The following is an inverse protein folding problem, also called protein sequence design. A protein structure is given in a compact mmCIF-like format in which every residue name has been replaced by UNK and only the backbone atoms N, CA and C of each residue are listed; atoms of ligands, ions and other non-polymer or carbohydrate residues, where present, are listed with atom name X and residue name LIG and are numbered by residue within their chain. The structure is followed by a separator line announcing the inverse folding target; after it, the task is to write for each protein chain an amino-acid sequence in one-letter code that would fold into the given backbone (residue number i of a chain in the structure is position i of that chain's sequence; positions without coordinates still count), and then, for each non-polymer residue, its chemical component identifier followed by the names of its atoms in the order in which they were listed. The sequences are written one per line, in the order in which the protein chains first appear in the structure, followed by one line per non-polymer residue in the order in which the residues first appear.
data_IF_527058726551
#
_entry.id   IF_527058726551
#
_cell.length_a   1.000
_cell.length_b   1.000
_cell.length_c   1.000
_cell.angle_alpha   90.00
_cell.angle_beta   90.00
_cell.angle_gamma   90.00
#
_symmetry.space_group_name_H-M   'P 1'
#
loop_
_entity.id
_entity.type
_entity.pdbx_description
1 polymer ?
#
# COMPACT_ATOMS: atom_id res chain seq x y z
N UNK A 1 -17.67 -31.01 6.39
CA UNK A 1 -17.91 -30.27 5.70
C UNK A 1 -16.69 -29.53 5.66
N UNK A 2 -16.23 -29.31 5.14
CA UNK A 2 -14.89 -28.29 5.02
C UNK A 2 -15.30 -27.33 4.43
N UNK A 3 -15.11 -26.25 5.16
CA UNK A 3 -15.49 -25.22 4.84
C UNK A 3 -14.69 -24.24 3.98
N UNK A 4 -14.98 -24.13 2.82
CA UNK A 4 -14.44 -23.44 1.54
C UNK A 4 -13.82 -21.85 1.94
N UNK A 5 -12.84 -21.90 2.69
CA UNK A 5 -12.41 -20.56 2.96
C UNK A 5 -11.62 -19.76 1.91
N UNK A 6 -11.89 -20.37 0.96
CA UNK A 6 -11.35 -20.00 -0.78
C UNK A 6 -12.22 -19.25 -1.37
N UNK A 7 -13.46 -18.79 -0.67
CA UNK A 7 -14.53 -18.10 -1.52
C UNK A 7 -14.99 -16.76 -0.92
N UNK A 8 -14.25 -16.33 -0.06
CA UNK A 8 -14.36 -14.65 0.04
C UNK A 8 -14.34 -13.71 -0.83
N UNK A 9 -15.03 -13.55 -1.75
CA UNK A 9 -14.60 -12.46 -2.72
C UNK A 9 -14.16 -10.98 -2.16
N UNK A 10 -12.89 -11.48 -2.80
CA UNK A 10 -11.93 -10.12 -2.59
C UNK A 10 -12.76 -8.73 -3.11
N UNK A 11 -13.90 -8.86 -3.82
CA UNK A 11 -13.93 -7.97 -4.47
C UNK A 11 -13.64 -6.08 -4.71
N UNK A 12 -12.42 -6.38 -5.31
CA UNK A 12 -11.68 -4.57 -5.17
C UNK A 12 -11.50 -4.01 -3.68
N UNK A 13 -11.44 -4.69 -2.88
CA UNK A 13 -11.26 -3.67 -1.82
C UNK A 13 -9.96 -3.53 -1.66
N UNK A 14 -8.59 -4.45 -1.85
CA UNK A 14 -7.91 -4.27 -1.72
C UNK A 14 -6.79 -3.62 -2.82
N UNK A 15 -7.53 -3.38 -3.72
CA UNK A 15 -6.93 -1.86 -4.74
C UNK A 15 -7.82 -0.84 -3.96
N UNK A 16 -8.82 -0.36 -3.77
CA UNK A 16 -9.56 0.37 -2.75
C UNK A 16 -8.71 0.92 -1.81
N UNK A 17 -7.95 -0.06 -0.89
CA UNK A 17 -7.24 0.05 0.27
C UNK A 17 -6.07 0.84 -0.17
N UNK A 18 -5.25 0.82 -1.34
CA UNK A 18 -3.77 0.72 -1.85
C UNK A 18 -4.17 2.20 -2.60
N UNK A 19 -5.34 2.44 -3.06
CA UNK A 19 -5.89 3.75 -3.67
C UNK A 19 -6.17 4.91 -2.51
N UNK A 20 -6.82 4.42 -1.45
CA UNK A 20 -6.81 5.67 -0.06
C UNK A 20 -5.68 5.75 0.40
N UNK A 21 -4.37 4.69 0.72
CA UNK A 21 -3.15 4.62 0.94
C UNK A 21 -2.36 5.59 0.48
N UNK A 22 -2.30 5.24 -0.57
CA UNK A 22 -1.08 6.24 -1.92
C UNK A 22 -1.68 7.37 -2.17
N UNK A 23 -0.32 8.29 -1.80
CA UNK A 23 -0.45 9.84 -2.20
C UNK A 23 -0.37 9.66 -4.08
N UNK A 24 0.83 8.57 -4.72
CA UNK A 24 0.91 8.38 -5.99
C UNK A 24 0.70 6.62 -5.99
N UNK A 25 0.12 6.70 -7.10
CA UNK A 25 0.26 4.87 -7.55
C UNK A 25 0.37 4.73 -8.76
N UNK A 26 1.08 3.80 -9.46
CA UNK A 26 1.02 3.73 -11.39
C UNK A 26 0.91 2.19 -10.93
N UNK A 27 0.14 1.69 -11.83
CA UNK A 27 0.75 0.30 -12.72
C UNK A 27 1.08 0.25 -14.40
N UNK A 28 2.44 -0.04 -13.93
CA UNK A 28 3.31 -0.65 -15.38
C UNK A 28 4.28 -1.69 -16.13
N UNK A 29 3.81 -2.10 -17.29
CA UNK A 29 4.16 -3.08 -17.86
C UNK A 29 5.93 -2.82 -17.89
N UNK A 30 6.46 -3.51 -17.12
CA UNK A 30 8.17 -3.25 -17.19
C UNK A 30 8.73 -4.10 -18.03
N UNK A 31 9.97 -3.85 -19.15
CA UNK A 31 10.72 -3.82 -20.42
C UNK A 31 10.85 -5.42 -19.84
N UNK A 32 11.55 -6.13 -18.56
CA UNK A 32 11.55 -7.60 -19.13
C UNK A 32 10.05 -8.47 -18.80
N UNK A 33 9.03 -7.80 -19.19
CA UNK A 33 7.63 -8.46 -19.43
C UNK A 33 6.86 -8.47 -17.84
N UNK A 34 7.21 -8.27 -16.81
CA UNK A 34 6.67 -8.18 -15.60
C UNK A 34 5.59 -6.97 -15.49
N UNK A 35 4.75 -6.59 -14.55
CA UNK A 35 4.12 -5.75 -14.04
C UNK A 35 4.43 -5.08 -13.17
N UNK A 36 4.62 -3.50 -12.74
CA UNK A 36 5.58 -3.14 -11.08
C UNK A 36 3.96 -2.44 -10.76
N UNK A 37 3.00 -2.62 -9.60
CA UNK A 37 2.57 -1.83 -8.85
C UNK A 37 3.71 -1.12 -7.93
N UNK A 38 3.32 0.09 -8.26
CA UNK A 38 4.38 1.46 -7.52
C UNK A 38 3.38 2.47 -6.17
N UNK A 39 3.55 2.76 -5.15
CA UNK A 39 3.20 2.91 -4.35
C UNK A 39 3.77 4.35 -3.81
N UNK A 40 3.92 5.78 -3.84
CA UNK A 40 3.94 6.30 -2.98
C UNK A 40 3.61 6.76 -1.48
N UNK A 41 4.02 7.00 -0.49
CA UNK A 41 3.05 7.72 0.94
C UNK A 41 4.39 8.89 1.55
N UNK A 42 4.19 9.96 1.39
CA UNK A 42 4.39 10.81 2.15
C UNK A 42 4.14 11.53 3.39
N UNK A 43 5.14 11.40 4.12
CA UNK A 43 5.11 11.85 5.79
C UNK A 43 5.39 13.05 5.91
N UNK A 44 6.25 13.58 5.28
CA UNK A 44 6.43 15.23 5.97
C UNK A 44 5.42 16.22 5.25
N UNK A 45 4.07 16.77 6.24
CA UNK A 45 4.06 18.14 5.39
C UNK A 45 3.98 19.29 6.22
N UNK A 46 4.55 20.05 5.11
CA UNK A 46 4.97 21.55 5.45
C UNK A 46 3.90 22.20 6.34
N UNK A 47 3.45 22.44 7.71
CA UNK A 47 2.80 23.57 8.44
C UNK A 47 2.95 22.55 9.80
N UNK A 48 2.86 21.19 10.28
CA UNK A 48 2.70 20.90 11.93
C UNK A 48 3.55 20.25 12.46
N UNK A 49 4.05 21.55 13.44
CA UNK A 49 5.02 21.54 14.59
C UNK A 49 4.22 20.35 15.68
N UNK A 50 4.87 19.08 16.09
CA UNK A 50 4.62 18.32 16.61
C UNK A 50 4.31 19.03 18.25
N UNK A 51 3.63 19.23 18.53
CA UNK A 51 3.45 19.27 20.35
C UNK A 51 3.25 18.00 20.64
N UNK A 52 4.37 17.71 21.75
CA UNK A 52 4.04 16.76 22.66
C UNK A 52 3.24 16.76 23.76
N UNK A 53 2.30 15.48 23.42
CA UNK A 53 1.56 15.14 24.69
C UNK A 53 1.13 13.59 24.84
N UNK A 54 1.85 13.11 25.51
CA UNK A 54 1.33 11.52 25.86
C UNK A 54 -0.07 11.15 26.63
N UNK A 55 -0.76 10.26 25.88
CA UNK A 55 -1.36 9.23 26.82
C UNK A 55 -1.80 8.15 26.31
N UNK A 56 -1.75 7.17 26.64
CA UNK A 56 -2.03 5.67 26.54
C UNK A 56 -3.13 4.74 27.00
N UNK A 57 -4.09 4.45 26.00
CA UNK A 57 -5.46 4.08 26.62
C UNK A 57 -7.04 4.44 26.07
N UNK A 58 -6.93 5.57 24.92
CA UNK A 58 -7.83 6.29 24.65
C UNK A 58 -8.17 6.00 23.33
N UNK A 59 -6.96 5.20 22.05
CA UNK A 59 -6.97 5.68 20.68
C UNK A 59 -7.77 4.75 20.28
N UNK A 60 -7.48 3.43 20.49
CA UNK A 60 -8.33 2.42 19.84
C UNK A 60 -10.25 2.50 19.75
N UNK A 61 -10.65 3.21 20.61
CA UNK A 61 -12.00 4.44 20.31
C UNK A 61 -12.57 4.77 19.08
N UNK A 62 -11.41 6.08 19.51
CA UNK A 62 -11.23 7.32 18.58
C UNK A 62 -11.14 7.15 17.37
N UNK A 63 -10.34 6.35 16.97
CA UNK A 63 -9.90 5.08 15.60
C UNK A 63 -10.92 5.08 14.52
N UNK A 64 -12.34 4.66 14.78
CA UNK A 64 -13.20 3.95 14.36
C UNK A 64 -13.94 5.60 14.21
N UNK A 65 -14.42 5.97 15.16
CA UNK A 65 -14.50 7.67 15.28
C UNK A 65 -14.27 8.74 14.09
N UNK A 66 -13.11 8.66 14.05
CA UNK A 66 -12.51 9.63 12.74
C UNK A 66 -12.41 9.03 11.51
N UNK A 67 -12.64 7.80 11.20
CA UNK A 67 -12.54 6.99 9.70
C UNK A 67 -14.23 7.60 9.59
N UNK A 68 -15.09 7.89 9.85
CA UNK A 68 -16.54 7.98 9.75
C UNK A 68 -16.72 9.56 9.48
N UNK A 69 -15.90 10.72 9.73
CA UNK A 69 -16.35 11.85 9.71
C UNK A 69 -15.20 12.84 9.63
N UNK A 70 -14.49 13.35 7.92
CA UNK A 70 -13.69 14.01 7.36
C UNK A 70 -14.18 14.03 6.16
N UNK A 71 -15.05 14.95 6.30
CA UNK A 71 -15.14 15.71 4.50
C UNK A 71 -14.75 16.78 4.47
N UNK A 72 -13.24 16.78 3.84
CA UNK A 72 -12.62 18.24 3.53
C UNK A 72 -12.18 17.87 1.89
N UNK A 73 -12.50 18.85 1.63
CA UNK A 73 -12.69 19.79 -0.27
C UNK A 73 -11.38 19.88 -0.34
N UNK A 74 -10.82 20.07 -1.14
CA UNK A 74 -9.39 19.93 -1.12
C UNK A 74 -9.12 21.21 -2.28
N UNK A 75 -8.58 22.18 -2.09
CA UNK A 75 -7.95 23.12 -2.76
C UNK A 75 -6.71 22.43 -3.85
N UNK A 76 -6.89 22.19 -4.83
CA UNK A 76 -5.64 21.75 -5.51
C UNK A 76 -4.20 22.71 -5.26
N UNK A 77 -3.24 22.43 -4.58
CA UNK A 77 -1.89 23.12 -4.76
C UNK A 77 -0.86 22.69 -5.81
N UNK A 78 -0.12 23.48 -5.94
CA UNK A 78 1.03 23.48 -7.11
C UNK A 78 2.22 22.40 -6.21
N UNK A 79 2.34 21.38 -7.19
CA UNK A 79 3.78 20.57 -6.69
C UNK A 79 4.66 21.43 -6.76
N UNK A 80 5.63 21.62 -5.21
CA UNK A 80 7.17 21.70 -5.40
C UNK A 80 8.00 21.17 -5.73
N UNK A 81 8.90 21.56 -6.36
CA UNK A 81 10.28 21.14 -7.03
C UNK A 81 10.68 20.31 -5.99
N UNK A 82 11.21 19.40 -6.26
CA UNK A 82 11.70 18.26 -5.31
C UNK A 82 13.16 19.30 -4.87
N UNK A 83 13.42 19.20 -3.69
CA UNK A 83 15.00 19.80 -2.99
C UNK A 83 15.84 18.47 -3.07
N UNK A 84 16.94 18.53 -2.77
CA UNK A 84 18.10 17.14 -3.01
C UNK A 84 18.12 16.33 -1.66
N UNK A 85 17.93 16.69 -1.21
CA UNK A 85 17.91 16.48 0.60
C UNK A 85 16.76 15.59 0.81
N UNK A 86 15.52 16.00 0.19
CA UNK A 86 14.13 15.09 0.05
C UNK A 86 14.43 13.28 -0.07
N UNK A 87 15.30 13.14 -1.32
CA UNK A 87 15.66 11.97 -2.17
C UNK A 87 17.11 11.26 -0.84
N UNK A 88 17.03 11.69 0.17
CA UNK A 88 18.07 10.60 0.92
C UNK A 88 17.32 9.10 1.31
N UNK A 89 17.81 8.22 0.67
CA UNK A 89 17.60 6.80 1.19
C UNK A 89 18.05 6.41 2.64
N UNK A 90 17.17 6.06 3.38
CA UNK A 90 17.42 6.13 4.96
C UNK A 90 17.42 4.29 4.94
N UNK A 91 16.28 3.52 4.02
CA UNK A 91 16.61 2.01 4.17
C UNK A 91 16.06 1.76 3.05
N UNK A 92 16.37 0.26 2.33
CA UNK A 92 15.89 -0.06 1.25
C UNK A 92 15.57 -1.86 2.00
N UNK A 93 14.45 -2.30 1.73
CA UNK A 93 14.31 -3.76 1.90
C UNK A 93 13.98 -4.46 0.87
N UNK A 94 13.99 -5.96 0.03
CA UNK A 94 14.12 -6.72 -0.65
C UNK A 94 13.24 -7.94 0.28
N UNK A 95 12.31 -7.99 -0.88
CA UNK A 95 11.62 -9.78 -0.31
C UNK A 95 11.47 -10.35 -2.00
N UNK A 96 11.96 -11.76 -2.27
CA UNK A 96 11.40 -12.28 -3.42
C UNK A 96 10.83 -13.77 -2.68
N UNK A 97 8.94 -13.77 -3.39
CA UNK A 97 8.06 -15.10 -2.81
C UNK A 97 7.72 -15.40 -3.10
N UNK A 98 7.03 -16.77 -3.51
CA UNK A 98 6.45 -17.56 -4.27
C UNK A 98 5.23 -17.00 -4.28
N UNK A 99 4.14 -17.43 -5.28
CA UNK A 99 2.70 -16.69 -5.64
C UNK A 99 2.13 -17.97 -5.21
N UNK A 100 2.32 -17.65 -3.23
CA UNK A 100 1.40 -18.70 -2.44
C UNK A 100 0.80 -17.75 -1.31
N UNK A 101 -0.26 -17.77 -1.13
CA UNK A 101 -1.36 -16.59 -0.17
C UNK A 101 -1.21 -17.27 1.07
N UNK A 102 -0.57 -18.18 1.38
CA UNK A 102 0.19 -18.82 2.78
C UNK A 102 1.28 -17.97 3.17
N UNK A 103 2.13 -17.49 2.48
CA UNK A 103 3.31 -16.91 2.45
C UNK A 103 2.68 -15.24 3.13
N UNK A 104 1.54 -14.88 3.29
CA UNK A 104 1.33 -13.20 3.88
C UNK A 104 1.72 -13.20 5.21
N UNK A 105 2.24 -14.44 6.16
CA UNK A 105 2.64 -14.05 7.57
C UNK A 105 3.99 -13.91 7.11
N UNK A 106 4.67 -13.99 5.88
CA UNK A 106 6.35 -14.27 5.71
C UNK A 106 6.44 -12.86 5.20
N UNK A 107 5.43 -12.08 4.54
CA UNK A 107 5.36 -10.64 4.01
C UNK A 107 5.57 -9.66 5.03
N UNK A 108 4.69 -10.22 6.06
CA UNK A 108 3.99 -8.97 7.30
C UNK A 108 5.62 -9.14 8.28
N UNK A 109 6.11 -10.49 8.20
CA UNK A 109 6.96 -10.47 9.29
C UNK A 109 8.76 -9.37 8.79
N UNK A 110 8.52 -9.63 7.32
CA UNK A 110 9.34 -8.92 6.54
C UNK A 110 9.58 -7.18 6.73
N UNK A 111 8.10 -6.79 6.38
CA UNK A 111 7.71 -5.29 6.59
C UNK A 111 8.49 -5.11 8.17
N UNK A 112 8.18 -6.05 8.90
CA UNK A 112 8.08 -5.63 10.70
C UNK A 112 9.56 -5.27 10.59
N UNK A 113 10.67 -5.10 9.66
CA UNK A 113 11.80 -4.29 9.53
C UNK A 113 11.83 -2.92 9.14
N UNK A 114 11.10 -2.21 9.31
CA UNK A 114 10.21 -0.52 9.43
C UNK A 114 9.85 -0.23 10.80
N UNK A 115 9.55 -1.63 11.35
CA UNK A 115 9.60 -1.22 12.96
C UNK A 115 10.59 -0.24 13.67
N UNK A 116 11.72 -0.33 13.68
CA UNK A 116 12.84 0.55 14.34
C UNK A 116 13.00 1.99 13.47
N UNK A 117 12.62 2.04 12.71
CA UNK A 117 13.30 3.37 11.56
C UNK A 117 11.97 4.98 12.10
N UNK A 118 12.42 5.80 12.05
CA UNK A 118 12.29 7.22 12.67
C UNK A 118 11.01 7.39 11.62
N UNK A 119 10.13 6.77 11.48
CA UNK A 119 9.07 7.43 10.46
C UNK A 119 8.03 7.33 11.17
N UNK A 120 6.59 8.29 10.86
CA UNK A 120 5.53 8.02 12.04
C UNK A 120 4.74 6.24 11.87
N UNK A 121 4.61 6.03 13.10
CA UNK A 121 3.65 5.01 13.34
C UNK A 121 2.39 4.38 12.16
N UNK A 122 1.67 5.40 11.86
CA UNK A 122 0.68 5.50 10.89
C UNK A 122 1.32 5.05 9.46
N UNK A 123 1.89 5.77 9.44
CA UNK A 123 3.14 5.21 7.98
C UNK A 123 3.20 4.41 7.56
N UNK A 124 4.43 3.22 8.85
CA UNK A 124 4.14 2.20 8.77
C UNK A 124 3.50 1.17 8.71
N UNK A 125 2.41 1.48 9.73
CA UNK A 125 1.25 0.56 9.68
C UNK A 125 0.12 0.64 8.48
N UNK A 126 0.29 1.82 7.15
CA UNK A 126 -0.40 2.36 5.89
C UNK A 126 0.44 1.16 5.00
N UNK A 127 1.70 1.36 5.35
CA UNK A 127 2.69 0.62 4.38
C UNK A 127 2.66 -1.19 4.62
N UNK A 128 2.52 -1.62 5.80
CA UNK A 128 2.45 -2.68 6.35
C UNK A 128 1.05 -3.42 4.86
N UNK A 129 -0.32 -2.72 5.45
CA UNK A 129 -1.45 -3.08 5.01
C UNK A 129 -1.15 -2.93 3.27
N UNK A 130 -0.72 -2.10 3.01
CA UNK A 130 -0.82 -1.80 1.29
C UNK A 130 0.16 -2.91 0.48
N UNK A 131 1.21 -3.05 1.47
CA UNK A 131 2.23 -4.12 0.76
C UNK A 131 1.43 -5.38 1.07
N UNK A 132 0.44 -6.04 2.13
CA UNK A 132 -0.04 -7.07 2.50
C UNK A 132 -1.17 -7.09 1.24
N UNK A 133 -2.19 -5.84 1.37
CA UNK A 133 -3.35 -5.91 -0.20
C UNK A 133 -2.61 -6.33 -1.48
N UNK A 134 -1.35 -5.34 -1.68
CA UNK A 134 -0.55 -5.65 -3.07
C UNK A 134 -0.20 -6.80 -3.34
N UNK A 135 0.24 -7.79 -2.38
CA UNK A 135 0.99 -8.82 -2.20
C UNK A 135 -0.38 -9.74 -2.92
N UNK A 136 -1.23 -9.59 -1.79
CA UNK A 136 -2.55 -10.57 -1.96
C UNK A 136 -3.40 -10.54 -3.65
N UNK A 137 -3.14 -8.81 -4.05
CA UNK A 137 -3.67 -9.04 -5.00
C UNK A 137 -2.45 -9.87 -6.49
N UNK A 138 -1.92 -9.68 -6.13
CA UNK A 138 -0.91 -10.23 -7.15
C UNK A 138 -1.11 -11.48 -6.96
N UNK A 139 -0.98 -12.74 -5.97
CA UNK A 139 -1.48 -14.00 -5.98
C UNK A 139 -2.74 -14.11 -6.54
N UNK A 140 -3.80 -13.50 -5.90
CA UNK A 140 -5.35 -14.01 -6.33
C UNK A 140 -5.66 -13.19 -7.54
N UNK A 141 -5.17 -12.38 -8.14
CA UNK A 141 -6.27 -12.32 -9.41
C UNK A 141 -4.55 -11.43 -10.38
N UNK A 142 -3.74 -11.85 -10.50
CA UNK A 142 -2.54 -11.34 -11.44
C UNK A 142 -1.45 -12.43 -11.54
N UNK A 143 -2.13 -13.86 -10.29
CA UNK A 143 -0.91 -14.68 -10.65
C UNK A 143 -2.08 -16.29 -10.72
N UNK A 144 -3.52 -15.49 -10.43
CA UNK A 144 -4.41 -16.53 -10.68
C UNK A 144 -4.13 -17.90 -11.16
N UNK A 145 -3.98 -18.26 -12.47
CA UNK A 145 -3.32 -19.12 -13.53
C UNK A 145 -2.08 -19.45 -13.57
N UNK A 146 -1.25 -19.13 -13.13
CA UNK A 146 0.39 -19.11 -12.97
C UNK A 146 0.70 -20.14 -12.19
N UNK A 147 1.93 -20.48 -12.26
CA UNK A 147 2.57 -21.84 -11.08
C UNK A 147 2.42 -21.17 -9.92
N UNK A 148 2.43 -21.93 -9.23
CA UNK A 148 2.92 -21.17 -7.79
C UNK A 148 4.41 -21.00 -7.38
N UNK A 149 5.38 -21.47 -8.06
CA UNK A 149 6.70 -21.08 -8.34
C UNK A 149 6.94 -19.76 -8.86
N UNK A 150 5.90 -19.17 -9.65
CA UNK A 150 5.61 -18.03 -10.36
C UNK A 150 6.54 -16.63 -8.52
N UNK A 151 7.65 -16.34 -9.08
CA UNK A 151 7.87 -15.39 -8.21
C UNK A 151 6.69 -14.00 -8.28
N UNK A 152 6.72 -13.16 -6.64
CA UNK A 152 6.84 -11.95 -6.64
C UNK A 152 7.49 -11.59 -5.80
N UNK A 153 8.48 -9.77 -6.69
CA UNK A 153 8.94 -9.06 -5.82
C UNK A 153 8.20 -7.96 -5.36
N UNK A 154 8.78 -8.06 -4.23
CA UNK A 154 8.59 -6.83 -2.92
C UNK A 154 9.76 -5.51 -2.89
N UNK A 155 9.71 -4.75 -2.84
CA UNK A 155 10.97 -3.57 -2.41
C UNK A 155 10.14 -2.61 -1.53
N UNK A 156 10.67 -2.10 -0.89
CA UNK A 156 10.24 -0.92 0.53
C UNK A 156 11.72 0.13 0.13
N UNK A 157 11.33 1.15 -0.44
CA UNK A 157 12.50 1.79 -0.06
C UNK A 157 11.82 3.68 0.67
N UNK A 158 12.26 3.57 2.47
CA UNK A 158 12.17 4.32 3.10
C UNK A 158 13.23 5.55 2.36
N UNK A 159 12.37 7.08 2.31
CA UNK A 159 13.16 7.97 2.26
C UNK A 159 13.61 8.90 3.52
N UNK A 160 13.31 10.08 3.50
CA UNK A 160 13.27 11.08 4.81
C UNK A 160 11.84 11.35 4.77
N UNK A 161 10.99 11.96 3.76
CA UNK A 161 9.85 12.44 3.36
C UNK A 161 8.75 11.80 2.90
N UNK A 162 9.36 10.47 2.42
CA UNK A 162 8.43 9.27 1.98
C UNK A 162 8.80 8.05 1.75
N UNK A 163 8.22 6.82 1.81
CA UNK A 163 8.35 5.85 1.14
C UNK A 163 8.08 5.60 -0.13
N UNK A 164 8.40 4.68 -0.92
CA UNK A 164 8.08 3.72 -1.72
C UNK A 164 8.19 2.39 -1.61
N UNK A 165 6.59 1.51 -2.56
CA UNK A 165 6.57 0.21 -2.04
C UNK A 165 6.44 -0.12 -4.05
N UNK A 166 7.54 -1.02 -4.59
CA UNK A 166 7.24 -1.61 -5.47
C UNK A 166 6.89 -3.01 -5.47
N UNK A 167 5.56 -3.58 -6.34
CA UNK A 167 5.28 -5.21 -6.15
C UNK A 167 5.37 -5.51 -7.28
N UNK A 168 6.41 -6.25 -7.89
CA UNK A 168 6.22 -6.72 -9.19
C UNK A 168 5.57 -8.21 -9.28
N UNK A 169 4.75 -8.23 -10.29
CA UNK A 169 3.89 -9.86 -10.72
C UNK A 169 3.78 -10.19 -12.39
N UNK A 170 3.52 -10.84 -12.32
CA UNK A 170 3.70 -11.39 -13.94
C UNK A 170 2.18 -11.68 -14.88
N UNK A 171 1.40 -11.19 -14.17
CA UNK A 171 -0.07 -11.05 -14.51
C UNK A 171 -0.50 -10.33 -15.84
N UNK A 172 -1.52 -9.97 -15.97
CA UNK A 172 -1.77 -9.30 -17.51
C UNK A 172 -1.81 -7.91 -16.95
N UNK A 173 -1.25 -6.88 -17.93
CA UNK A 173 -1.11 -5.80 -17.08
C UNK A 173 -2.61 -4.98 -17.34
N UNK A 174 -3.11 -3.89 -16.54
CA UNK A 174 -4.87 -3.51 -16.48
C UNK A 174 -4.48 -1.95 -15.78
N UNK A 175 -5.25 -1.27 -17.04
CA UNK A 175 -5.79 0.04 -16.44
C UNK A 175 -5.97 0.58 -14.77
N UNK A 176 -4.82 0.71 -13.67
CA UNK A 176 -5.28 0.72 -12.44
C UNK A 176 -6.22 2.04 -12.42
N UNK A 177 -5.95 2.97 -13.08
CA UNK A 177 -6.78 4.22 -12.50
C UNK A 177 -8.39 3.77 -13.06
N UNK A 178 -8.42 3.66 -14.21
CA UNK A 178 -10.10 3.03 -14.67
C UNK A 178 -10.07 1.91 -13.47
N UNK A 179 -9.72 1.00 -13.15
CA UNK A 179 -10.09 0.20 -11.90
C UNK A 179 -10.53 0.56 -10.85
N UNK A 180 -9.84 2.11 -10.52
CA UNK A 180 -9.75 2.44 -9.01
C UNK A 180 -11.42 3.09 -9.24
N UNK A 181 -11.96 4.10 -10.54
CA UNK A 181 -12.94 4.49 -10.55
C UNK A 181 -13.61 3.85 -10.76
N UNK A 182 -14.29 2.71 -11.41
CA UNK A 182 -15.10 1.72 -11.19
C UNK A 182 -15.23 1.27 -9.84
N UNK A 183 -14.34 0.96 -8.87
CA UNK A 183 -14.29 0.88 -7.92
C UNK A 183 -14.97 1.40 -6.61
N UNK A 184 -14.65 2.84 -6.74
CA UNK A 184 -15.21 4.21 -6.24
C UNK A 184 -16.73 4.79 -6.66
N UNK A 185 -17.09 4.10 -7.83
CA UNK A 185 -18.19 4.88 -8.67
C UNK A 185 -19.53 3.69 -8.27
N UNK A 186 -19.12 2.22 -7.80
CA UNK A 186 -20.39 1.11 -7.50
C UNK A 186 -20.70 2.06 -6.23
N UNK A 187 -20.39 2.80 -5.49
CA UNK A 187 -21.05 3.24 -4.38
C UNK A 187 -21.83 4.73 -4.07
N UNK A 188 -22.37 4.60 -5.08
CA UNK A 188 -23.35 5.75 -5.13
C UNK A 188 -24.88 5.79 -5.10
N UNK A 189 -24.97 4.09 -5.06
CA UNK A 189 -26.47 3.75 -5.29
C UNK A 189 -27.06 3.05 -4.28
N UNK A 190 -26.71 3.53 -2.92
CA UNK A 190 -27.12 2.66 -1.78
C UNK A 190 -26.70 3.47 -0.42
#
# INVERSE_FOLDING_TARGET
MRDNIDEIPSGGIGIKIIGKIADELSYTRTSDGRNCLFIVKSYQQPGLVPSQQSIQDGFFKRAIDVLTSFDFGLPKQRVPQPDPISNQLVQKICLQINTDIKAVARVLSWAEQLDPLPIPLVVVHQCKLAVIEGFTNAVRHAHKNLPLETPIELEIMVFKEHLEVKIWDWGEPFDIQAKLKEEFSQKSLY
#
